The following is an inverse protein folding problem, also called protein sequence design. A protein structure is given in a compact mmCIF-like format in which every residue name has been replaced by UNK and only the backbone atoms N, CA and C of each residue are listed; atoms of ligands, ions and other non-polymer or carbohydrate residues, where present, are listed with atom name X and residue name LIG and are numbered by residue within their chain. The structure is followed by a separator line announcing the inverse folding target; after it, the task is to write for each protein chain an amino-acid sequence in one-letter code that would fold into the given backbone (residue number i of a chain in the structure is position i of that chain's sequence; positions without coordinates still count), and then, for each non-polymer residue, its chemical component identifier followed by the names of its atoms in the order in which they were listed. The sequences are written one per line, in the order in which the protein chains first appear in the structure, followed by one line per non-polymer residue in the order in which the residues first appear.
data_IF_648884609802
#
_entry.id   IF_648884609802
#
_cell.length_a   1.000
_cell.length_b   1.000
_cell.length_c   1.000
_cell.angle_alpha   90.00
_cell.angle_beta   90.00
_cell.angle_gamma   90.00
#
_symmetry.space_group_name_H-M   'P 1'
#
loop_
_entity.id
_entity.type
_entity.pdbx_description
1 polymer ?
#
# COMPACT_ATOMS: atom_id res chain seq x y z
N UNK A 1 13.21 -8.84 2.71
CA UNK A 1 12.13 -8.93 2.06
C UNK A 1 10.57 -8.11 2.35
N UNK A 2 10.67 -8.14 3.65
CA UNK A 2 8.88 -7.83 3.68
C UNK A 2 8.61 -6.41 3.99
N UNK A 3 9.27 -5.52 4.29
CA UNK A 3 9.57 -4.10 4.31
C UNK A 3 10.49 -3.43 3.20
N UNK A 4 10.85 -3.71 2.19
CA UNK A 4 11.32 -3.25 1.08
C UNK A 4 10.56 -2.45 -0.24
N UNK A 5 10.20 -1.74 0.56
CA UNK A 5 8.99 -0.79 -0.48
C UNK A 5 9.57 -0.44 -2.11
N UNK A 6 10.55 -0.62 -2.15
CA UNK A 6 11.38 -0.23 -3.09
C UNK A 6 10.97 -0.45 -4.32
N UNK A 7 10.37 -1.55 -4.48
CA UNK A 7 9.42 -2.11 -5.68
C UNK A 7 8.12 -1.71 -5.95
N UNK A 8 7.42 -1.23 -5.33
CA UNK A 8 6.27 -0.88 -4.98
C UNK A 8 6.41 0.95 -5.80
N UNK A 9 7.35 1.49 -5.26
CA UNK A 9 8.03 3.14 -5.31
C UNK A 9 7.99 2.84 -6.76
N UNK A 10 8.90 1.88 -7.22
CA UNK A 10 9.62 1.95 -8.72
C UNK A 10 8.12 2.08 -9.70
N UNK A 11 7.60 0.55 -9.16
CA UNK A 11 5.97 0.66 -10.26
C UNK A 11 5.23 1.94 -10.17
N UNK A 12 4.98 2.47 -8.87
CA UNK A 12 3.92 3.68 -8.48
C UNK A 12 4.68 4.96 -9.55
N UNK A 13 5.76 5.09 -9.94
CA UNK A 13 6.38 5.75 -10.51
C UNK A 13 6.34 5.66 -12.24
N UNK A 14 6.45 4.61 -12.33
CA UNK A 14 6.04 4.09 -13.67
C UNK A 14 4.63 4.42 -14.46
N UNK A 15 3.87 4.18 -13.32
CA UNK A 15 2.61 4.55 -13.43
C UNK A 15 1.80 5.17 -14.01
N UNK A 16 2.76 6.88 -12.70
CA UNK A 16 2.38 7.96 -12.94
C UNK A 16 2.99 8.25 -14.20
N UNK A 17 4.44 8.06 -14.80
CA UNK A 17 4.69 8.43 -15.73
C UNK A 17 3.74 7.94 -17.15
N UNK A 18 3.68 7.07 -17.35
CA UNK A 18 2.50 6.38 -18.06
C UNK A 18 1.02 7.34 -17.93
N UNK A 19 0.77 7.65 -16.80
CA UNK A 19 -0.14 8.69 -17.10
C UNK A 19 -0.32 10.22 -17.79
N UNK A 20 0.96 10.69 -17.33
CA UNK A 20 1.48 11.68 -18.02
C UNK A 20 1.55 11.74 -19.04
N UNK A 21 2.35 10.92 -20.43
CA UNK A 21 2.15 10.53 -21.44
C UNK A 21 0.79 10.14 -21.97
N UNK A 22 -0.12 9.48 -21.45
CA UNK A 22 -1.54 9.97 -21.78
C UNK A 22 -2.24 11.12 -21.68
N UNK A 23 -2.17 12.14 -20.69
CA UNK A 23 -2.40 13.51 -20.65
C UNK A 23 -1.79 13.82 -21.25
N UNK A 24 -0.61 13.76 -21.88
CA UNK A 24 -0.25 14.70 -23.34
C UNK A 24 -0.78 14.02 -24.57
N UNK A 25 -1.12 13.04 -24.79
CA UNK A 25 -1.90 12.32 -25.68
C UNK A 25 -3.12 12.91 -26.04
N UNK A 26 -3.85 13.29 -24.79
CA UNK A 26 -5.28 13.65 -24.63
C UNK A 26 -5.15 15.27 -24.53
N UNK A 27 -4.17 16.01 -24.67
CA UNK A 27 -3.65 17.57 -25.05
C UNK A 27 -3.65 17.48 -26.68
N UNK A 28 -2.48 16.84 -27.05
CA UNK A 28 -2.20 16.72 -28.82
C UNK A 28 -3.91 16.34 -29.61
N UNK A 29 -4.66 15.72 -29.01
CA UNK A 29 -5.64 15.22 -30.11
C UNK A 29 -6.37 16.31 -29.68
N UNK A 30 -7.07 16.87 -28.62
CA UNK A 30 -7.63 18.23 -28.27
C UNK A 30 -7.23 19.36 -29.07
N UNK A 31 -5.79 19.73 -29.03
CA UNK A 31 -5.03 20.44 -30.30
C UNK A 31 -5.24 20.29 -31.46
N UNK A 32 -5.13 18.88 -31.93
CA UNK A 32 -5.29 18.27 -33.36
C UNK A 32 -6.79 18.89 -34.13
N UNK A 33 -7.77 18.30 -32.95
CA UNK A 33 -9.02 18.15 -33.63
C UNK A 33 -9.43 19.56 -33.59
N UNK A 34 -8.72 20.67 -32.63
CA UNK A 34 -9.42 22.19 -33.03
C UNK A 34 -8.68 22.99 -33.78
N UNK A 35 -7.50 22.43 -34.30
CA UNK A 35 -7.06 22.96 -35.79
C UNK A 35 -7.63 22.73 -36.64
N UNK A 36 -7.81 21.26 -36.77
CA UNK A 36 -8.30 20.72 -37.78
C UNK A 36 -9.66 19.82 -37.54
N UNK A 37 -10.92 20.24 -37.61
CA UNK A 37 -11.94 19.14 -37.40
C UNK A 37 -11.65 17.91 -37.62
N UNK A 38 -11.45 16.79 -36.87
CA UNK A 38 -11.40 15.01 -37.11
C UNK A 38 -12.86 14.75 -37.29
N UNK A 39 -12.70 13.78 -37.87
CA UNK A 39 -14.14 13.07 -38.07
C UNK A 39 -14.59 12.57 -36.32
N UNK A 40 -15.49 12.79 -36.19
CA UNK A 40 -16.58 12.83 -35.46
C UNK A 40 -16.46 11.39 -34.34
N UNK A 41 -16.77 10.91 -35.20
CA UNK A 41 -16.77 8.65 -35.25
C UNK A 41 -14.81 8.98 -34.84
N UNK A 42 -14.08 9.06 -35.24
CA UNK A 42 -12.77 8.88 -35.09
C UNK A 42 -12.30 9.38 -33.62
N UNK A 43 -12.67 10.71 -33.63
CA UNK A 43 -12.06 11.72 -32.46
C UNK A 43 -13.10 10.92 -31.15
N UNK A 44 -14.19 10.79 -31.37
CA UNK A 44 -14.49 9.89 -30.18
C UNK A 44 -14.20 8.57 -29.55
N UNK A 45 -13.47 7.90 -30.55
CA UNK A 45 -13.30 6.80 -30.19
C UNK A 45 -11.75 6.58 -29.84
N UNK A 46 -10.80 7.44 -30.59
CA UNK A 46 -9.99 8.08 -29.85
C UNK A 46 -9.68 8.02 -28.39
N UNK A 47 -10.53 9.04 -28.06
CA UNK A 47 -10.40 9.97 -26.96
C UNK A 47 -11.08 8.79 -25.77
N UNK A 48 -12.03 7.97 -26.26
CA UNK A 48 -12.54 6.95 -25.31
C UNK A 48 -11.37 6.20 -24.82
N UNK A 49 -10.61 5.53 -25.57
CA UNK A 49 -9.48 4.57 -25.50
C UNK A 49 -8.28 5.45 -24.64
N UNK A 50 -8.39 6.77 -24.93
CA UNK A 50 -7.21 7.07 -23.61
C UNK A 50 -8.27 7.15 -22.25
N UNK A 51 -8.86 7.65 -22.19
CA UNK A 51 -9.93 7.82 -21.04
C UNK A 51 -9.94 6.18 -20.29
N UNK A 52 -10.04 5.29 -20.78
CA UNK A 52 -10.02 3.98 -20.58
C UNK A 52 -8.48 3.33 -19.85
N UNK A 53 -7.57 3.95 -20.66
CA UNK A 53 -5.99 3.70 -20.45
C UNK A 53 -5.49 4.38 -19.61
N UNK A 54 -6.20 5.60 -19.60
CA UNK A 54 -5.85 6.54 -17.84
C UNK A 54 -6.36 5.68 -16.63
N UNK A 55 -7.73 5.38 -16.87
CA UNK A 55 -8.71 5.33 -15.72
C UNK A 55 -8.05 3.89 -15.38
N UNK A 56 -7.28 2.30 -16.00
CA UNK A 56 -7.38 1.69 -16.13
C UNK A 56 -5.58 1.96 -15.17
N UNK A 57 -4.49 3.19 -15.21
CA UNK A 57 -3.48 3.46 -15.16
C UNK A 57 -3.78 3.74 -13.19
N UNK A 58 -5.01 4.19 -13.35
CA UNK A 58 -5.38 5.23 -12.33
C UNK A 58 -5.65 4.42 -10.88
N UNK A 59 -6.63 3.63 -12.01
CA UNK A 59 -7.11 2.18 -10.69
C UNK A 59 -5.67 1.48 -10.02
N UNK A 60 -4.95 0.70 -11.23
CA UNK A 60 -3.15 0.28 -10.70
C UNK A 60 -2.89 1.52 -9.70
N UNK A 61 -2.58 2.31 -9.72
CA UNK A 61 -1.78 3.29 -9.05
C UNK A 61 -2.54 3.51 -7.93
N UNK A 62 -3.38 3.39 -7.42
CA UNK A 62 -3.92 3.14 -6.22
C UNK A 62 -4.22 1.62 -5.38
N UNK A 63 -4.10 0.79 -5.94
CA UNK A 63 -3.78 -0.50 -5.62
C UNK A 63 -2.28 -0.57 -5.18
N UNK A 64 -1.67 -0.31 -5.77
CA UNK A 64 -0.04 0.02 -5.44
C UNK A 64 0.29 0.77 -4.22
N UNK A 65 -0.39 2.04 -4.37
CA UNK A 65 -0.01 2.93 -2.97
C UNK A 65 -0.80 2.62 -1.88
N UNK A 66 -2.24 1.84 -2.12
CA UNK A 66 -2.59 1.05 -0.42
C UNK A 66 -1.68 0.69 -0.02
N UNK A 67 -0.75 -0.72 -0.91
CA UNK A 67 -0.52 -1.97 -0.82
C UNK A 67 1.30 -1.05 0.07
N UNK A 68 1.70 0.00 -0.22
CA UNK A 68 2.71 0.84 0.03
C UNK A 68 2.48 1.20 1.32
N UNK A 69 1.15 1.96 1.57
CA UNK A 69 0.72 2.02 3.14
C UNK A 69 0.74 1.16 4.32
N UNK A 70 -0.24 0.43 3.59
CA UNK A 70 0.17 -1.37 4.48
C UNK A 70 1.46 -1.75 4.97
N UNK A 71 2.15 -1.91 4.04
CA UNK A 71 3.55 -2.07 4.25
C UNK A 71 4.97 -1.04 5.50
N UNK A 72 4.33 0.40 4.83
CA UNK A 72 4.67 1.40 5.95
C UNK A 72 3.96 1.23 7.18
N UNK A 73 2.88 1.19 7.25
CA UNK A 73 2.24 1.04 8.62
C UNK A 73 2.66 0.14 9.43
N UNK A 74 2.88 -1.39 8.99
CA UNK A 74 3.49 -2.45 9.66
C UNK A 74 4.63 -2.55 9.65
N UNK A 75 5.94 -1.70 8.76
CA UNK A 75 6.85 -1.14 9.62
C UNK A 75 7.30 -0.33 10.36
N UNK A 76 6.26 0.85 10.52
CA UNK A 76 6.21 1.93 11.78
C UNK A 76 5.86 1.16 12.85
N UNK A 77 5.18 0.06 13.06
CA UNK A 77 4.78 -0.87 14.04
C UNK A 77 5.59 -1.60 15.02
N UNK A 78 6.17 -2.25 13.79
CA UNK A 78 7.73 -3.05 13.84
C UNK A 78 8.77 -2.21 14.50
N UNK A 79 9.20 -0.87 13.63
CA UNK A 79 10.22 -0.57 14.01
C UNK A 79 9.88 0.36 15.27
N UNK A 80 8.52 0.67 16.16
CA UNK A 80 8.31 0.75 17.11
C UNK A 80 8.09 0.27 18.19
N UNK A 81 7.88 -1.24 18.18
CA UNK A 81 7.99 -2.03 18.95
C UNK A 81 9.51 -2.56 19.18
N UNK A 82 10.71 -2.67 18.44
CA UNK A 82 12.05 -2.74 18.44
C UNK A 82 12.74 -1.42 19.37
N UNK A 83 12.29 -0.20 19.11
CA UNK A 83 12.89 0.59 19.75
C UNK A 83 12.26 0.84 21.57
N UNK A 84 10.92 0.87 21.49
CA UNK A 84 10.84 -0.20 22.72
C UNK A 84 11.38 -1.39 23.51
N UNK A 85 11.59 -1.99 22.66
CA UNK A 85 12.49 -3.31 22.97
C UNK A 85 14.10 -2.66 23.45
N UNK A 86 14.58 -2.15 23.12
CA UNK A 86 16.03 -1.40 23.04
C UNK A 86 16.30 -0.38 23.96
N UNK A 87 14.93 0.44 24.84
CA UNK A 87 15.11 0.99 25.98
C UNK A 87 14.57 0.45 27.20
N UNK A 88 14.56 -0.79 27.07
CA UNK A 88 14.63 -1.68 28.43
C UNK A 88 16.06 -1.69 29.00
N UNK A 89 16.60 -1.22 29.80
CA UNK A 89 17.85 -1.25 30.50
C UNK A 89 17.79 -2.82 30.73
N UNK A 90 16.94 -4.14 30.86
CA UNK A 90 17.05 -5.50 31.63
C UNK A 90 16.22 -6.65 30.54
N UNK A 91 16.43 -7.74 30.92
CA UNK A 91 15.84 -8.44 30.40
C UNK A 91 14.13 -7.92 30.83
N UNK A 92 13.48 -8.39 30.13
CA UNK A 92 11.42 -7.85 30.55
C UNK A 92 11.48 -9.00 31.39
N UNK A 93 11.86 -9.43 32.96
CA UNK A 93 11.49 -9.79 33.90
C UNK A 93 9.81 -9.54 34.38
N UNK A 94 9.40 -8.46 34.01
CA UNK A 94 7.91 -8.41 34.64
C UNK A 94 7.21 -8.00 33.47
N UNK A 95 5.76 -7.90 33.73
CA UNK A 95 4.79 -7.83 32.64
C UNK A 95 4.82 -6.08 32.49
N UNK A 96 5.08 -5.68 31.20
CA UNK A 96 4.85 -4.18 30.58
C UNK A 96 3.91 -4.22 30.03
N UNK A 97 2.84 -3.64 30.85
CA UNK A 97 1.68 -3.02 29.82
C UNK A 97 1.29 -2.31 28.56
N UNK A 98 2.21 -1.10 28.87
CA UNK A 98 2.46 -0.79 27.30
C UNK A 98 3.43 -1.71 26.16
N UNK A 99 4.68 -2.75 26.66
CA UNK A 99 4.65 -3.29 25.43
C UNK A 99 3.70 -4.56 25.17
N UNK A 100 2.86 -5.07 26.42
CA UNK A 100 2.24 -5.73 25.40
C UNK A 100 1.01 -5.12 24.52
N UNK A 101 0.88 -3.91 24.66
CA UNK A 101 -0.09 -3.30 23.90
C UNK A 101 0.42 -2.74 22.43
N UNK A 102 1.62 -2.58 22.26
CA UNK A 102 2.61 -1.95 21.09
C UNK A 102 2.48 -3.91 20.34
N UNK A 103 2.38 -4.60 21.53
CA UNK A 103 2.55 -6.13 20.59
C UNK A 103 2.05 -7.26 20.16
N UNK A 104 0.99 -6.98 20.69
CA UNK A 104 -0.36 -7.59 20.58
C UNK A 104 -1.41 -7.23 19.80
N UNK A 105 -2.21 -7.41 18.90
CA UNK A 105 -3.04 -7.22 18.46
C UNK A 105 -4.75 -7.48 19.22
N UNK A 106 -4.46 -8.67 19.01
CA UNK A 106 -6.17 -9.71 19.95
C UNK A 106 -5.19 -10.78 20.40
N UNK A 107 -6.39 -11.15 21.34
CA UNK A 107 -5.61 -12.84 22.16
C UNK A 107 -7.44 -13.18 21.92
N UNK A 108 -7.74 -14.35 21.40
CA UNK A 108 -8.44 -15.38 20.87
C UNK A 108 -8.66 -16.30 22.09
N UNK A 109 -9.65 -16.90 22.93
CA UNK A 109 -9.43 -17.74 23.90
C UNK A 109 -10.90 -18.63 23.44
N UNK A 110 -10.33 -19.82 23.39
CA UNK A 110 -11.43 -21.31 22.78
C UNK A 110 -11.30 -22.19 23.55
N UNK A 111 -11.03 -23.15 22.80
CA UNK A 111 -10.31 -24.49 23.98
C UNK A 111 -8.47 -23.98 24.19
N UNK A 112 -8.01 -22.86 23.69
CA UNK A 112 -7.21 -22.71 23.84
C UNK A 112 -6.70 -21.57 23.89
N UNK A 113 -5.28 -20.72 24.09
CA UNK A 113 -5.10 -19.27 23.67
C UNK A 113 -4.17 -18.74 22.27
N UNK A 114 -4.84 -18.45 21.76
CA UNK A 114 -4.28 -17.65 20.72
C UNK A 114 -3.42 -16.42 20.56
N UNK A 115 -2.64 -15.90 20.50
CA UNK A 115 -1.82 -14.65 20.53
C UNK A 115 -1.95 -14.15 18.96
N UNK A 116 -2.48 -13.45 18.79
CA UNK A 116 -2.13 -12.61 17.70
C UNK A 116 -1.53 -11.24 17.52
N UNK A 117 -0.19 -11.45 17.40
CA UNK A 117 0.67 -10.12 17.25
C UNK A 117 0.66 -9.33 16.44
N UNK A 118 0.88 -7.91 16.32
CA UNK A 118 0.88 -6.77 15.15
C UNK A 118 1.96 -7.11 14.28
N UNK A 119 2.66 -7.66 14.14
CA UNK A 119 3.76 -8.17 13.02
C UNK A 119 3.27 -9.00 12.50
N UNK A 120 2.42 -10.22 12.72
CA UNK A 120 1.32 -11.40 12.19
C UNK A 120 1.57 -12.54 12.48
N UNK A 121 2.62 -12.52 13.45
CA UNK A 121 2.69 -13.37 14.39
C UNK A 121 1.66 -14.40 15.01
N UNK A 122 1.62 -15.98 14.94
CA UNK A 122 0.57 -16.43 15.41
C UNK A 122 1.14 -17.24 16.61
N UNK A 123 0.68 -17.26 18.14
CA UNK A 123 1.56 -18.00 18.74
C UNK A 123 0.34 -18.57 19.40
N UNK A 124 -0.31 -20.30 19.58
CA UNK A 124 -0.82 -20.89 20.26
C UNK A 124 -0.44 -21.66 21.34
N UNK A 125 -1.16 -21.58 21.99
CA UNK A 125 -0.90 -21.94 23.62
C UNK A 125 -1.69 -22.68 24.53
N UNK A 126 -1.93 -24.17 25.15
CA UNK A 126 -2.72 -24.75 25.40
C UNK A 126 -3.30 -24.18 27.10
N UNK A 127 -4.45 -24.12 27.52
CA UNK A 127 -5.18 -23.93 28.73
C UNK A 127 -4.50 -24.98 28.96
N UNK A 128 -3.87 -24.77 30.48
CA UNK A 128 -3.57 -26.13 31.41
C UNK A 128 -5.00 -25.87 32.68
#
# INVERSE_FOLDING_TARGET
ELLDTTKLEKKAAVIQNEMEIVEELFRKMVDENSRKAMDQKEYSKKYNELVERYKKAQDELTEVEEKHQENKVRKDSIDTFIDRLKSQETILTDFDEALWTSTIDKVVIENDITFYFRDGTKIKQEIL
#
